data_IF_512454046156
#
_entry.id   IF_512454046156
#
_cell.length_a   1.000
_cell.length_b   1.000
_cell.length_c   1.000
_cell.angle_alpha   90.00
_cell.angle_beta   90.00
_cell.angle_gamma   90.00
#
_symmetry.space_group_name_H-M   'P 1'
#
loop_
_entity.id
_entity.type
_entity.pdbx_description
1 polymer ?
#
# COMPACT_ATOMS: atom_id res chain seq x y z
N UNK A 1 5.39 -37.63 18.72
CA UNK A 1 4.17 -37.29 18.28
C UNK A 1 4.55 -35.83 17.73
N UNK A 2 4.50 -35.31 16.47
CA UNK A 2 4.69 -34.00 15.91
C UNK A 2 4.62 -32.86 16.68
N UNK A 3 5.15 -31.95 17.09
CA UNK A 3 4.95 -30.71 17.36
C UNK A 3 4.40 -29.83 16.12
N UNK A 4 3.43 -29.43 16.16
CA UNK A 4 2.81 -28.46 14.85
C UNK A 4 3.90 -27.05 15.39
N UNK A 5 4.64 -27.15 14.42
CA UNK A 5 4.93 -25.36 14.07
C UNK A 5 4.06 -24.40 14.02
N UNK A 6 4.04 -23.13 14.87
CA UNK A 6 2.87 -22.27 14.32
C UNK A 6 4.03 -21.02 13.58
N UNK A 7 3.59 -20.59 12.35
CA UNK A 7 4.44 -19.73 11.60
C UNK A 7 4.24 -18.69 11.98
N UNK A 8 4.72 -17.45 11.71
CA UNK A 8 4.39 -15.90 12.02
C UNK A 8 5.41 -15.27 11.15
N UNK A 9 5.29 -13.96 11.45
CA UNK A 9 5.12 -12.54 10.61
C UNK A 9 4.44 -11.95 9.36
N UNK A 10 4.12 -10.81 9.36
CA UNK A 10 3.48 -10.03 7.94
C UNK A 10 3.38 -8.19 8.20
N UNK A 11 4.22 -8.01 7.34
CA UNK A 11 4.51 -6.41 7.61
C UNK A 11 3.63 -5.08 6.10
N UNK A 12 3.25 -4.04 6.39
CA UNK A 12 2.80 -3.46 5.75
C UNK A 12 3.61 -1.61 5.58
N UNK A 13 3.07 -0.97 4.12
CA UNK A 13 4.15 0.19 4.00
C UNK A 13 2.78 1.03 3.69
N UNK A 14 2.82 2.06 4.31
CA UNK A 14 1.58 3.46 4.62
C UNK A 14 2.20 4.35 3.87
N UNK A 15 1.78 5.69 2.94
CA UNK A 15 2.14 7.25 2.79
C UNK A 15 0.72 8.01 3.02
N UNK A 16 1.05 9.19 3.55
CA UNK A 16 0.38 10.01 4.12
C UNK A 16 -0.94 10.19 3.55
N UNK A 17 -2.26 9.98 4.46
CA UNK A 17 -3.57 11.14 4.04
C UNK A 17 -4.46 10.56 4.26
N UNK A 18 -4.99 10.74 5.56
CA UNK A 18 -5.99 10.65 6.38
C UNK A 18 -7.37 9.77 5.65
N UNK A 19 -8.03 8.90 6.78
CA UNK A 19 -8.42 8.02 6.92
C UNK A 19 -8.19 6.41 6.80
N UNK A 20 -7.34 5.53 7.26
CA UNK A 20 -7.28 4.18 7.98
C UNK A 20 -8.80 3.94 7.11
N UNK A 21 -8.69 3.17 6.41
CA UNK A 21 -9.49 1.66 5.74
C UNK A 21 -9.22 1.21 4.96
N UNK A 22 -8.42 0.04 5.09
CA UNK A 22 -7.88 -1.11 4.49
C UNK A 22 -9.27 -2.40 5.29
N UNK A 23 -10.35 -2.19 4.35
CA UNK A 23 -12.22 -2.56 4.80
C UNK A 23 -11.89 -4.00 4.83
N UNK A 24 -11.31 -5.04 4.57
CA UNK A 24 -11.32 -6.20 4.80
C UNK A 24 -10.51 -6.88 5.77
N UNK A 25 -9.56 -6.30 5.93
CA UNK A 25 -8.30 -6.72 6.77
C UNK A 25 -8.49 -6.32 8.29
N UNK A 26 -9.40 -4.87 8.77
CA UNK A 26 -9.27 -4.40 9.51
C UNK A 26 -10.48 -3.29 9.84
N UNK A 27 -11.46 -4.96 10.16
CA UNK A 27 -12.71 -5.08 10.44
C UNK A 27 -13.25 -5.15 11.69
N UNK A 28 -12.80 -6.61 11.92
CA UNK A 28 -12.45 -7.44 13.22
C UNK A 28 -11.78 -7.15 14.69
N UNK A 29 -10.53 -5.98 14.41
CA UNK A 29 -9.42 -6.29 15.87
C UNK A 29 -9.40 -4.98 16.05
N UNK A 30 -9.98 -3.97 16.41
CA UNK A 30 -9.25 -2.83 17.06
C UNK A 30 -10.45 -2.47 18.55
N UNK A 31 -9.82 -2.62 19.24
CA UNK A 31 -10.17 -2.01 20.79
C UNK A 31 -9.87 -0.73 20.71
N UNK A 32 -10.16 0.38 20.97
CA UNK A 32 -10.29 1.44 21.49
C UNK A 32 -8.82 2.41 21.83
N UNK A 33 -7.46 1.76 21.79
CA UNK A 33 -6.39 2.48 22.36
C UNK A 33 -5.25 2.47 22.14
N UNK A 34 -4.73 2.63 20.53
CA UNK A 34 -4.11 2.84 20.27
C UNK A 34 -3.68 4.20 20.29
N UNK A 35 -2.80 5.32 21.15
CA UNK A 35 -2.74 6.36 20.44
C UNK A 35 -1.30 7.13 19.62
N UNK A 36 -1.30 6.97 18.48
CA UNK A 36 -0.41 7.23 17.39
C UNK A 36 -0.29 8.39 17.65
N UNK A 37 0.74 9.09 18.19
CA UNK A 37 1.52 10.82 18.50
C UNK A 37 1.50 10.96 16.83
N UNK A 38 1.25 12.01 16.22
CA UNK A 38 1.77 12.19 15.09
C UNK A 38 3.38 12.75 15.02
N UNK A 39 4.06 12.63 14.41
CA UNK A 39 5.79 12.95 13.71
C UNK A 39 6.63 12.47 13.97
N UNK A 40 6.37 10.83 15.03
CA UNK A 40 7.80 9.83 15.41
C UNK A 40 7.13 8.80 14.80
N UNK A 41 7.55 8.49 13.37
CA UNK A 41 7.16 7.31 13.20
C UNK A 41 8.39 7.03 12.74
N UNK A 42 8.93 5.60 13.32
CA UNK A 42 9.96 4.79 13.07
C UNK A 42 9.63 3.42 12.75
N UNK A 43 10.07 3.10 11.23
CA UNK A 43 9.54 1.65 10.55
C UNK A 43 10.38 0.28 11.24
N UNK A 44 11.09 0.57 12.55
CA UNK A 44 11.58 -0.32 13.55
C UNK A 44 10.48 -0.50 14.33
N UNK A 45 9.61 -0.12 14.45
CA UNK A 45 8.84 0.24 15.50
C UNK A 45 7.51 -0.90 14.72
N UNK A 46 7.00 -1.99 16.07
CA UNK A 46 6.06 -3.09 16.01
C UNK A 46 4.87 -2.76 16.69
N UNK A 47 4.24 -2.43 15.63
CA UNK A 47 2.93 -2.51 15.94
C UNK A 47 1.56 -4.19 15.61
N UNK A 48 1.61 -4.91 17.63
CA UNK A 48 1.05 -5.94 17.77
C UNK A 48 -0.55 -5.88 17.28
N UNK A 49 -1.32 -6.69 17.54
CA UNK A 49 -2.49 -6.71 18.05
C UNK A 49 -2.61 -7.23 18.98
N UNK A 50 -3.43 -7.28 19.87
CA UNK A 50 -3.61 -8.09 21.17
C UNK A 50 -4.42 -9.61 20.84
N UNK A 51 -5.36 -9.44 20.26
CA UNK A 51 -6.24 -10.00 19.61
C UNK A 51 -5.36 -11.17 18.39
N UNK A 52 -4.43 -10.81 18.46
CA UNK A 52 -3.34 -11.93 17.50
C UNK A 52 -2.03 -11.50 17.12
N UNK A 53 -1.09 -11.43 18.41
CA UNK A 53 0.08 -11.49 18.82
C UNK A 53 0.77 -11.89 17.55
N UNK A 54 0.35 -13.13 16.53
CA UNK A 54 1.43 -13.80 15.31
C UNK A 54 1.57 -12.12 14.27
N UNK A 55 0.74 -11.15 14.10
CA UNK A 55 0.92 -10.24 12.97
C UNK A 55 1.91 -9.24 13.88
N UNK A 56 2.52 -8.63 12.93
CA UNK A 56 3.72 -7.54 13.95
C UNK A 56 3.63 -6.88 12.70
N UNK A 57 2.95 -5.24 12.69
CA UNK A 57 2.94 -4.69 11.44
C UNK A 57 4.27 -3.12 11.68
N UNK A 58 4.88 -3.33 10.71
CA UNK A 58 5.70 -1.76 11.16
C UNK A 58 5.37 -0.68 9.70
N UNK A 59 4.93 0.09 10.26
CA UNK A 59 4.61 1.59 9.27
C UNK A 59 6.08 2.59 8.73
N UNK A 60 6.05 2.64 7.86
CA UNK A 60 7.39 3.08 7.32
C UNK A 60 7.02 4.85 7.33
N UNK A 61 7.58 5.83 7.26
CA UNK A 61 6.95 7.53 7.21
C UNK A 61 7.37 7.39 5.50
N UNK A 62 6.30 7.71 5.32
CA UNK A 62 5.08 8.10 4.01
C UNK A 62 6.74 8.83 3.71
N UNK A 63 7.41 8.20 2.36
CA UNK A 63 7.79 8.90 1.18
C UNK A 63 7.18 10.78 1.07
N UNK A 64 8.33 11.28 1.06
CA UNK A 64 8.22 13.20 0.87
C UNK A 64 9.05 13.18 -0.52
N UNK A 65 8.09 13.88 -1.62
CA UNK A 65 8.60 13.97 -3.26
C UNK A 65 9.73 15.22 -2.89
N UNK A 66 11.27 14.52 -2.64
CA UNK A 66 12.12 15.14 -2.72
C UNK A 66 13.36 14.69 -2.02
N UNK A 67 12.94 14.08 -0.48
CA UNK A 67 13.99 13.79 -0.23
C UNK A 67 14.04 11.89 -0.67
N UNK A 68 14.91 11.00 -0.46
CA UNK A 68 15.73 10.12 -0.44
C UNK A 68 16.04 9.24 0.58
N UNK A 69 16.26 9.98 1.76
CA UNK A 69 16.51 9.48 2.84
C UNK A 69 15.48 8.52 3.09
N UNK A 70 14.20 8.71 3.23
CA UNK A 70 13.09 7.54 3.66
C UNK A 70 13.00 6.44 2.76
N UNK A 71 13.58 6.32 1.68
CA UNK A 71 13.72 5.28 0.56
C UNK A 71 15.06 4.09 1.28
N UNK A 72 15.73 5.07 1.69
CA UNK A 72 17.06 4.35 2.28
C UNK A 72 17.06 3.59 3.25
N UNK A 73 16.31 4.28 4.37
CA UNK A 73 15.52 3.68 5.37
C UNK A 73 15.13 2.62 5.15
N UNK A 74 14.01 2.56 4.72
CA UNK A 74 13.29 1.37 3.74
C UNK A 74 14.03 0.56 3.17
N UNK A 75 14.94 0.44 2.48
CA UNK A 75 15.93 -0.48 2.22
C UNK A 75 16.60 -1.13 2.84
N UNK A 76 17.31 -0.46 4.12
CA UNK A 76 18.15 -0.77 5.02
C UNK A 76 17.15 -1.83 5.66
N UNK A 77 16.18 -1.47 6.22
CA UNK A 77 14.58 -2.23 6.90
C UNK A 77 14.49 -3.43 6.19
N UNK A 78 14.76 -3.45 5.34
CA UNK A 78 14.03 -5.06 4.15
C UNK A 78 15.46 -5.68 4.04
N UNK A 79 16.69 -4.66 3.82
CA UNK A 79 18.09 -5.53 3.54
C UNK A 79 18.25 -6.22 5.18
N UNK A 80 18.49 -5.62 6.61
CA UNK A 80 18.36 -6.08 7.43
C UNK A 80 16.80 -7.16 8.05
N UNK A 81 16.11 -7.45 7.35
CA UNK A 81 14.68 -8.02 8.09
C UNK A 81 15.09 -9.63 6.76
N UNK A 82 15.43 -9.22 5.53
CA UNK A 82 15.88 -10.35 4.63
C UNK A 82 16.93 -11.51 4.95
N UNK A 83 18.45 -10.42 5.68
CA UNK A 83 19.31 -11.41 6.23
C UNK A 83 19.12 -12.03 7.19
N UNK A 84 18.19 -11.52 8.39
CA UNK A 84 18.35 -12.18 9.50
C UNK A 84 17.99 -14.11 9.78
N UNK A 85 18.91 -14.48 10.77
CA UNK A 85 18.65 -15.94 10.91
C UNK A 85 17.62 -16.63 11.38
N UNK A 86 16.58 -15.77 11.62
CA UNK A 86 15.26 -16.56 12.26
C UNK A 86 13.85 -16.09 11.25
N UNK A 87 13.60 -16.62 11.18
CA UNK A 87 12.59 -16.91 9.90
C UNK A 87 11.24 -15.98 10.77
N UNK A 88 11.01 -15.83 11.70
CA UNK A 88 10.28 -15.26 12.66
C UNK A 88 10.45 -13.82 12.39
N UNK A 89 11.32 -13.18 11.58
CA UNK A 89 11.68 -11.86 11.90
C UNK A 89 12.14 -11.45 10.28
N UNK A 90 11.59 -12.37 9.42
CA UNK A 90 11.60 -12.19 8.17
C UNK A 90 10.08 -11.49 7.64
N UNK A 91 9.93 -10.40 6.27
CA UNK A 91 8.83 -10.23 6.30
C UNK A 91 8.48 -10.78 4.99
N UNK A 92 7.08 -11.10 5.20
CA UNK A 92 6.19 -11.94 4.48
C UNK A 92 5.36 -11.26 3.46
N UNK A 93 5.29 -9.73 3.80
CA UNK A 93 4.65 -9.23 2.14
C UNK A 93 4.82 -7.58 2.76
N UNK A 94 4.72 -6.95 1.23
CA UNK A 94 4.82 -5.56 1.54
C UNK A 94 3.67 -5.38 0.76
N UNK A 95 2.77 -4.00 1.39
CA UNK A 95 1.81 -3.56 0.87
C UNK A 95 2.20 -2.35 0.88
N UNK A 96 2.46 -1.63 -0.55
CA UNK A 96 2.86 -0.28 -1.07
C UNK A 96 1.36 0.74 -1.46
N UNK A 97 1.50 1.88 -0.44
CA UNK A 97 0.39 2.42 -0.64
C UNK A 97 0.51 3.48 -2.01
N UNK A 98 -0.57 3.86 -3.15
CA UNK A 98 0.09 4.60 -4.06
C UNK A 98 -1.39 5.70 -4.06
N UNK A 99 -1.75 7.12 -3.55
CA UNK A 99 -2.80 7.51 -3.93
C UNK A 99 -2.95 8.17 -5.21
N UNK A 100 -4.14 7.26 -5.66
CA UNK A 100 -4.56 7.65 -7.26
C UNK A 100 -5.49 9.29 -7.43
N UNK A 101 -4.87 10.15 -6.90
CA UNK A 101 -5.60 11.51 -6.85
C UNK A 101 -5.62 12.17 -8.07
N UNK A 102 -4.15 11.71 -9.00
CA UNK A 102 -4.01 12.33 -9.47
C UNK A 102 -3.84 11.79 -11.27
N UNK A 103 -4.80 11.68 -11.89
CA UNK A 103 -4.87 10.87 -13.47
C UNK A 103 -3.35 11.46 -13.98
N UNK A 104 -2.81 12.68 -14.84
CA UNK A 104 -1.85 12.50 -15.25
C UNK A 104 -0.64 12.27 -15.04
N UNK A 105 -0.60 12.08 -13.40
CA UNK A 105 0.81 11.40 -12.91
C UNK A 105 0.79 10.43 -11.52
N UNK A 106 -0.04 9.77 -11.87
CA UNK A 106 -0.48 8.89 -10.43
C UNK A 106 1.19 8.24 -9.90
N UNK A 107 2.22 8.45 -10.95
CA UNK A 107 3.47 7.76 -10.29
C UNK A 107 4.70 8.85 -9.64
N UNK A 108 4.53 8.99 -8.56
CA UNK A 108 6.11 10.34 -8.06
C UNK A 108 7.33 9.34 -8.45
N UNK A 109 8.53 10.53 -8.89
CA UNK A 109 9.92 9.60 -8.45
C UNK A 109 10.00 8.65 -7.44
N UNK A 110 9.27 8.78 -6.28
CA UNK A 110 9.69 7.15 -5.46
C UNK A 110 9.12 6.51 -5.28
N UNK A 111 8.01 6.26 -5.98
CA UNK A 111 7.49 4.75 -6.41
C UNK A 111 8.09 4.23 -7.74
N UNK A 112 8.44 5.02 -8.47
CA UNK A 112 9.29 4.21 -9.88
C UNK A 112 10.74 3.83 -9.65
N UNK A 113 11.48 4.91 -8.21
CA UNK A 113 12.60 4.64 -7.96
C UNK A 113 13.02 3.27 -6.96
N UNK A 114 11.32 3.16 -6.83
CA UNK A 114 11.54 1.84 -5.48
C UNK A 114 11.47 0.60 -6.32
N UNK A 115 10.24 0.34 -7.62
CA UNK A 115 10.20 -0.30 -8.51
C UNK A 115 11.31 -0.47 -9.27
N UNK A 116 12.58 0.35 -9.07
CA UNK A 116 13.62 0.20 -10.20
C UNK A 116 14.37 -0.13 -9.73
N UNK A 117 14.63 -0.15 -8.58
CA UNK A 117 16.11 0.10 -7.85
C UNK A 117 16.10 -0.75 -6.34
N UNK A 118 14.71 -0.85 -5.80
CA UNK A 118 14.86 -1.04 -4.18
C UNK A 118 15.16 -2.73 -3.85
N UNK A 119 14.16 -3.20 -5.10
CA UNK A 119 14.43 -5.05 -5.00
C UNK A 119 14.36 -5.91 -3.65
N UNK A 120 13.08 -6.15 -3.72
CA UNK A 120 12.32 -6.64 -2.14
C UNK A 120 13.03 -8.08 -1.97
N UNK A 121 13.48 -9.03 -2.56
CA UNK A 121 14.36 -10.24 -2.52
C UNK A 121 13.08 -11.19 -2.77
N UNK A 122 12.73 -11.91 -1.99
CA UNK A 122 11.70 -13.03 -1.75
C UNK A 122 10.46 -12.31 -1.31
N UNK A 123 10.50 -11.43 -1.02
CA UNK A 123 8.95 -10.21 -0.47
C UNK A 123 8.42 -9.98 -1.23
N UNK A 124 7.30 -10.68 -1.88
CA UNK A 124 6.24 -10.16 -2.24
C UNK A 124 5.99 -8.52 -1.90
N UNK A 125 5.69 -7.67 -3.11
CA UNK A 125 5.10 -6.20 -3.07
C UNK A 125 3.43 -6.17 -3.96
N UNK A 126 2.69 -6.11 -2.70
CA UNK A 126 1.42 -5.33 -3.48
C UNK A 126 0.90 -4.43 -3.35
N UNK A 127 0.33 -4.08 -4.53
CA UNK A 127 0.25 -2.51 -4.81
C UNK A 127 -1.27 -1.76 -3.99
N UNK A 128 -1.57 -1.10 -3.01
CA UNK A 128 -2.83 -0.77 -2.72
C UNK A 128 -2.91 0.79 -3.51
N UNK A 129 -3.58 1.21 -4.23
CA UNK A 129 -4.19 2.23 -4.89
C UNK A 129 -5.31 2.80 -4.00
N UNK A 130 -5.37 3.78 -3.57
CA UNK A 130 -6.07 4.68 -2.59
C UNK A 130 -6.13 5.42 -3.19
N UNK A 131 -7.83 6.15 -2.18
CA UNK A 131 -8.79 7.66 -2.83
C UNK A 131 -8.89 6.91 -4.46
N UNK A 132 -9.37 5.73 -5.00
CA UNK A 132 -10.51 5.85 -5.69
C UNK A 132 -11.54 6.07 -5.61
N UNK A 133 -12.06 6.59 -4.79
CA UNK A 133 -13.39 7.94 -4.74
C UNK A 133 -13.38 9.21 -5.74
N UNK A 134 -12.09 9.22 -5.49
CA UNK A 134 -11.62 10.84 -6.07
C UNK A 134 -11.34 10.46 -7.72
N UNK A 135 -11.26 9.22 -8.37
CA UNK A 135 -11.48 9.35 -9.80
C UNK A 135 -12.54 8.63 -9.80
N UNK A 136 -13.42 8.41 -9.03
CA UNK A 136 -15.09 7.66 -9.22
C UNK A 136 -15.77 9.45 -9.65
N UNK A 137 -15.50 10.26 -8.54
CA UNK A 137 -16.30 11.28 -8.48
C UNK A 137 -15.41 12.25 -9.88
N UNK A 138 -14.06 12.14 -10.25
CA UNK A 138 -14.08 12.54 -11.37
C UNK A 138 -14.41 12.09 -12.95
N UNK A 139 -14.97 10.66 -12.95
CA UNK A 139 -15.54 10.00 -13.81
C UNK A 139 -16.91 10.47 -13.79
N UNK A 140 -17.86 10.22 -12.85
CA UNK A 140 -19.25 10.88 -12.77
C UNK A 140 -19.17 12.02 -12.93
N UNK A 141 -18.35 13.17 -13.02
CA UNK A 141 -18.50 14.40 -13.52
C UNK A 141 -18.33 14.30 -15.19
N UNK A 142 -17.51 13.80 -15.37
CA UNK A 142 -17.56 13.30 -17.32
C UNK A 142 -18.62 13.09 -17.73
N UNK A 143 -19.06 11.69 -16.92
CA UNK A 143 -20.44 11.30 -17.53
C UNK A 143 -21.69 12.01 -17.50
N UNK A 144 -21.84 12.44 -16.61
CA UNK A 144 -22.60 13.54 -16.35
C UNK A 144 -22.35 14.47 -17.48
N UNK A 145 -21.17 15.31 -17.95
CA UNK A 145 -20.99 16.21 -18.88
C UNK A 145 -21.33 16.01 -19.91
N UNK A 146 -21.04 14.70 -20.30
CA UNK A 146 -21.97 13.84 -21.48
C UNK A 146 -22.86 13.33 -22.14
N UNK A 147 -24.46 13.95 -20.81
CA UNK A 147 -25.00 13.99 -20.68
C UNK A 147 -25.97 12.72 -20.77
N UNK A 148 -25.28 11.70 -19.41
CA UNK A 148 -25.59 10.98 -18.53
C UNK A 148 -26.46 11.22 -17.10
N UNK A 149 -27.37 10.37 -16.76
CA UNK A 149 -28.07 10.41 -15.73
C UNK A 149 -27.31 10.45 -14.42
N UNK A 150 -27.28 11.48 -13.31
CA UNK A 150 -26.30 11.24 -12.22
C UNK A 150 -26.09 9.62 -11.50
N UNK A 151 -27.14 8.69 -11.76
CA UNK A 151 -27.45 7.73 -10.94
C UNK A 151 -27.33 6.93 -11.72
N UNK A 152 -27.01 6.58 -12.95
CA UNK A 152 -26.39 5.84 -14.05
C UNK A 152 -24.87 6.38 -14.28
N UNK A 153 -24.37 7.62 -13.91
CA UNK A 153 -23.08 8.25 -13.77
C UNK A 153 -22.36 7.42 -12.60
N UNK A 154 -22.99 7.22 -11.40
CA UNK A 154 -22.49 6.93 -10.56
C UNK A 154 -22.67 5.33 -10.15
N UNK A 155 -23.12 4.38 -10.85
CA UNK A 155 -23.29 3.05 -11.05
C UNK A 155 -22.38 2.60 -12.04
N UNK A 156 -21.70 3.44 -12.75
CA UNK A 156 -20.95 3.24 -13.79
C UNK A 156 -19.28 3.58 -13.54
N UNK A 157 -19.46 4.30 -12.72
CA UNK A 157 -18.32 5.64 -12.57
C UNK A 157 -16.62 4.88 -12.20
N UNK A 158 -16.87 3.81 -10.81
CA UNK A 158 -16.09 3.03 -9.93
C UNK A 158 -15.42 1.69 -11.15
N UNK A 159 -16.01 1.00 -12.21
CA UNK A 159 -15.51 0.36 -13.00
C UNK A 159 -14.68 1.01 -13.96
N UNK A 160 -15.37 1.90 -14.76
CA UNK A 160 -14.55 2.52 -15.78
C UNK A 160 -13.82 3.47 -15.48
N UNK A 161 -13.61 4.28 -14.22
CA UNK A 161 -12.30 4.97 -13.54
C UNK A 161 -11.30 3.93 -13.35
N UNK A 162 -11.42 3.28 -12.96
CA UNK A 162 -10.37 1.64 -12.80
C UNK A 162 -9.94 0.79 -14.44
N UNK A 163 -10.80 1.40 -15.03
CA UNK A 163 -10.60 0.49 -16.41
C UNK A 163 -9.97 1.56 -17.02
N UNK A 164 -10.11 3.03 -17.27
CA UNK A 164 -9.48 4.36 -17.51
C UNK A 164 -7.82 4.11 -16.62
N UNK A 165 -8.30 4.01 -15.23
CA UNK A 165 -6.36 3.88 -14.92
C UNK A 165 -5.65 2.68 -15.61
N UNK A 166 -6.20 1.62 -15.37
CA UNK A 166 -5.19 0.18 -16.05
C UNK A 166 -4.87 0.70 -17.24
N UNK A 167 -5.89 1.06 -17.86
CA UNK A 167 -4.98 1.03 -19.26
C UNK A 167 -4.13 2.40 -19.65
N UNK A 168 -3.97 3.40 -19.35
CA UNK A 168 -3.06 4.22 -19.07
C UNK A 168 -2.10 4.30 -18.51
N UNK A 169 -2.06 3.73 -17.10
CA UNK A 169 -1.22 3.58 -16.05
C UNK A 169 -1.00 1.89 -15.53
N UNK A 170 -1.65 0.92 -15.95
CA UNK A 170 -1.23 -0.43 -15.06
C UNK A 170 0.20 -1.03 -15.58
N UNK A 171 0.27 -0.83 -16.95
CA UNK A 171 1.89 -1.08 -17.28
C UNK A 171 2.88 -0.49 -16.69
N UNK A 172 2.90 0.73 -16.25
CA UNK A 172 3.85 1.13 -15.72
C UNK A 172 5.07 1.15 -14.51
N UNK A 173 3.72 0.08 -14.19
CA UNK A 173 4.60 -0.59 -12.56
C UNK A 173 5.32 -1.78 -12.58
N UNK A 174 4.45 -2.63 -13.92
CA UNK A 174 5.04 -3.58 -14.12
C UNK A 174 5.84 -4.04 -15.24
N UNK A 175 5.96 -3.15 -15.44
CA UNK A 175 7.16 -2.73 -16.83
C UNK A 175 8.58 -2.70 -15.79
N UNK A 176 8.59 -2.49 -14.37
CA UNK A 176 9.53 -2.13 -13.47
C UNK A 176 10.34 -3.57 -13.84
N UNK A 177 11.53 -2.75 -13.09
CA UNK A 177 12.90 -3.74 -12.96
C UNK A 177 12.22 -5.03 -12.01
N UNK A 178 11.60 -4.60 -10.86
CA UNK A 178 11.41 -5.19 -10.02
C UNK A 178 9.60 -5.05 -9.62
N UNK A 179 8.72 -5.75 -10.62
CA UNK A 179 7.52 -5.26 -10.63
C UNK A 179 6.53 -5.75 -9.32
N UNK A 180 5.60 -5.18 -8.68
CA UNK A 180 4.57 -5.83 -8.01
C UNK A 180 3.79 -6.81 -8.28
N UNK A 181 4.20 -7.92 -7.10
CA UNK A 181 3.32 -9.39 -7.59
C UNK A 181 1.91 -9.14 -7.47
N UNK A 182 1.32 -7.95 -7.21
CA UNK A 182 -0.48 -7.85 -7.45
C UNK A 182 -0.65 -6.18 -6.97
N UNK A 183 -2.29 -5.67 -7.29
CA UNK A 183 -2.72 -5.07 -6.65
C UNK A 183 -3.75 -4.87 -6.01
N UNK A 184 -4.60 -3.70 -5.98
CA UNK A 184 -6.11 -3.87 -5.48
C UNK A 184 -6.11 -2.07 -4.99
N UNK A 185 -7.65 -2.19 -5.62
CA UNK A 185 -7.72 -0.75 -5.37
C UNK A 185 -8.97 -0.42 -4.38
N UNK A 186 -9.02 1.00 -3.36
CA UNK A 186 -9.09 1.24 -2.08
C UNK A 186 -9.99 2.94 -2.16
#
# INVERSE_FOLDING_TARGET
>A
MRGRQRYSSEFAIQRNSRKFSIRRVIRLTCPSSIQLHRGEHDIENEMIFESNTAFVFHDSRGFEAGRTSELDEVKEFLQKRSTNRLLKDHLHVIWYCIPINDEARPFTRAELTFFDECGTGRVPVIVLFTKADMLDAQTIKHLVDTGMDVEDAANKAPEESVARFEEKFGQQLFKRKYPPRDHVYF
#
